data_IF_371436471253
#
_entry.id   IF_371436471253
#
_cell.length_a   1.000
_cell.length_b   1.000
_cell.length_c   1.000
_cell.angle_alpha   90.00
_cell.angle_beta   90.00
_cell.angle_gamma   90.00
#
_symmetry.space_group_name_H-M   'P 1'
#
loop_
_entity.id
_entity.type
_entity.pdbx_description
1 polymer ?
#
# COMPACT_ATOMS: atom_id res chain seq x y z
N UNK A 1 7.04 -10.26 10.87
CA UNK A 1 7.51 -9.50 10.74
C UNK A 1 8.81 -9.45 9.67
N UNK A 2 8.81 -9.59 8.21
CA UNK A 2 10.25 -9.06 7.38
C UNK A 2 10.49 -7.83 7.19
N UNK A 3 11.54 -7.44 7.11
CA UNK A 3 11.74 -6.21 6.66
C UNK A 3 12.68 -6.26 5.43
N UNK A 4 12.29 -5.92 4.22
CA UNK A 4 13.92 -6.34 2.98
C UNK A 4 14.16 -4.60 2.48
N UNK A 5 15.09 -4.68 2.16
CA UNK A 5 15.61 -3.43 1.01
C UNK A 5 15.26 -3.60 -0.40
N UNK A 6 14.77 -3.33 -1.34
CA UNK A 6 14.96 -3.07 -2.57
C UNK A 6 15.82 -2.62 -3.23
N UNK A 7 15.75 -3.23 -4.17
CA UNK A 7 16.99 -2.17 -5.40
C UNK A 7 16.41 -1.43 -6.25
N UNK A 8 16.18 -0.08 -6.90
CA UNK A 8 15.74 0.57 -7.45
C UNK A 8 15.78 0.10 -9.07
N UNK A 9 14.91 -0.34 -9.64
CA UNK A 9 15.04 -0.05 -11.56
C UNK A 9 15.13 -1.86 -11.92
N UNK A 10 15.26 -3.05 -11.06
CA UNK A 10 15.36 -4.32 -11.62
C UNK A 10 14.04 -4.98 -10.78
N UNK A 11 13.16 -5.04 -11.58
CA UNK A 11 12.09 -5.88 -11.10
C UNK A 11 12.61 -7.23 -10.67
N UNK A 12 13.52 -8.32 -11.58
CA UNK A 12 13.82 -9.41 -11.09
C UNK A 12 14.42 -9.45 -9.36
N UNK A 13 14.82 -8.37 -9.35
CA UNK A 13 15.71 -8.42 -7.84
C UNK A 13 14.61 -8.54 -6.92
N UNK A 14 13.29 -8.09 -6.68
CA UNK A 14 12.33 -7.61 -6.12
C UNK A 14 11.76 -9.03 -5.33
N UNK A 15 11.53 -8.76 -3.59
CA UNK A 15 11.03 -9.95 -2.84
C UNK A 15 10.08 -10.68 -3.45
N UNK A 16 10.41 -12.10 -3.81
CA UNK A 16 9.43 -12.82 -4.59
C UNK A 16 8.66 -13.69 -3.27
N UNK A 17 7.35 -13.96 -3.35
CA UNK A 17 7.02 -15.02 -2.01
C UNK A 17 5.77 -15.39 -2.63
N UNK A 18 6.69 -16.74 -2.78
CA UNK A 18 5.85 -17.90 -3.12
C UNK A 18 4.28 -18.41 -2.26
N UNK A 19 3.43 -18.94 -3.46
CA UNK A 19 2.17 -19.43 -2.53
C UNK A 19 2.10 -20.61 -1.26
N UNK A 20 3.23 -20.91 -1.49
CA UNK A 20 3.41 -22.75 -0.54
C UNK A 20 4.29 -21.96 0.61
N UNK A 21 4.52 -20.41 0.75
CA UNK A 21 5.05 -20.13 1.47
C UNK A 21 3.66 -19.83 2.54
N UNK A 22 2.99 -19.31 2.53
CA UNK A 22 2.03 -18.57 2.89
C UNK A 22 0.90 -19.59 3.54
N UNK A 23 0.63 -19.41 4.80
CA UNK A 23 -0.47 -19.91 5.90
C UNK A 23 -1.94 -20.17 5.23
N UNK A 24 -2.93 -20.64 5.29
CA UNK A 24 -4.66 -20.64 5.20
C UNK A 24 -4.52 -19.38 6.17
N UNK A 25 -5.16 -17.93 6.18
CA UNK A 25 -6.00 -17.01 6.96
C UNK A 25 -4.86 -16.06 6.92
N UNK A 26 -3.65 -16.08 6.83
CA UNK A 26 -2.11 -14.97 6.58
C UNK A 26 -3.30 -13.80 6.44
N UNK A 27 -2.44 -12.32 7.24
CA UNK A 27 -2.55 -11.10 6.43
C UNK A 27 -1.19 -10.96 6.11
N UNK A 28 -1.17 -10.51 4.84
CA UNK A 28 -0.18 -9.79 4.68
C UNK A 28 -0.14 -8.61 3.75
N UNK A 29 0.61 -7.46 4.79
CA UNK A 29 0.74 -6.17 4.62
C UNK A 29 1.79 -5.62 3.87
N UNK A 30 1.68 -4.79 3.15
CA UNK A 30 3.16 -4.54 2.27
C UNK A 30 3.00 -3.11 1.77
N UNK A 31 4.16 -2.29 2.06
CA UNK A 31 4.51 -0.50 1.60
C UNK A 31 5.72 -0.76 1.05
N UNK A 32 6.56 -1.67 0.58
CA UNK A 32 7.62 -1.82 -0.46
C UNK A 32 7.40 -2.70 -1.56
N UNK A 33 8.75 -3.05 -2.22
CA UNK A 33 8.55 -4.07 -3.71
C UNK A 33 8.43 -5.25 -2.77
N UNK A 34 6.87 -5.95 -3.52
CA UNK A 34 6.81 -7.23 -3.34
C UNK A 34 6.40 -7.85 -4.70
N UNK A 35 6.68 -9.38 -4.97
CA UNK A 35 6.27 -9.93 -6.23
C UNK A 35 5.32 -11.29 -5.81
N UNK A 36 4.69 -11.51 -6.16
CA UNK A 36 3.44 -12.66 -6.04
C UNK A 36 3.34 -13.19 -8.08
N UNK A 37 2.61 -14.50 -7.84
CA UNK A 37 2.50 -15.22 -8.95
C UNK A 37 0.95 -14.33 -9.33
N UNK A 38 0.54 -13.82 -10.45
CA UNK A 38 -0.24 -13.14 -10.82
C UNK A 38 -1.41 -14.28 -10.55
N UNK A 39 -1.35 -15.53 -11.28
CA UNK A 39 -2.98 -16.91 -10.29
C UNK A 39 -2.82 -16.72 -8.49
N UNK A 40 -1.98 -16.17 -7.83
CA UNK A 40 -2.19 -16.27 -6.66
C UNK A 40 -2.94 -15.14 -6.12
N UNK A 41 -2.82 -13.76 -6.89
CA UNK A 41 -3.47 -12.27 -6.80
C UNK A 41 -4.67 -12.21 -7.17
N UNK A 42 -5.17 -13.33 -8.54
CA UNK A 42 -6.03 -13.50 -8.87
C UNK A 42 -7.22 -14.24 -8.17
N UNK A 43 -7.09 -15.43 -8.12
CA UNK A 43 -7.89 -16.45 -7.43
C UNK A 43 -7.50 -16.90 -6.42
N UNK A 44 -6.53 -16.22 -5.67
CA UNK A 44 -6.25 -17.06 -4.04
C UNK A 44 -6.39 -16.00 -2.89
N UNK A 45 -5.96 -14.80 -3.24
CA UNK A 45 -6.13 -13.81 -2.73
C UNK A 45 -7.03 -12.65 -2.69
N UNK A 46 -7.50 -12.00 -0.81
CA UNK A 46 -8.59 -11.03 -1.66
C UNK A 46 -6.97 -9.62 -0.85
N UNK A 47 -7.37 -8.85 -2.32
CA UNK A 47 -6.68 -8.02 -2.43
C UNK A 47 -7.10 -6.74 -1.60
N UNK A 48 -6.65 -5.52 -0.77
CA UNK A 48 -6.91 -3.92 0.02
C UNK A 48 -5.94 -3.76 -0.72
N UNK A 49 -6.21 -2.50 -0.89
CA UNK A 49 -5.47 -0.97 -1.29
C UNK A 49 -6.19 -0.06 0.11
N UNK A 50 -4.88 0.89 0.37
CA UNK A 50 -5.49 1.77 1.40
C UNK A 50 -6.57 2.99 0.80
N UNK A 51 -5.86 3.16 -0.53
CA UNK A 51 -6.72 3.78 -1.70
C UNK A 51 -6.72 3.86 -2.83
N UNK A 52 -7.46 3.00 -3.59
CA UNK A 52 -7.51 3.05 -5.01
C UNK A 52 -7.08 3.90 -6.01
N UNK A 53 -7.79 4.61 -5.80
CA UNK A 53 -7.54 6.04 -6.52
C UNK A 53 -6.14 6.56 -6.78
N UNK A 54 -5.38 6.50 -6.08
CA UNK A 54 -4.23 6.78 -6.02
C UNK A 54 -3.49 5.68 -6.84
N UNK A 55 -3.94 4.71 -6.90
CA UNK A 55 -3.06 3.40 -7.49
C UNK A 55 -3.85 3.52 -9.41
N UNK A 56 -4.81 4.02 -9.32
CA UNK A 56 -5.52 3.57 -10.84
C UNK A 56 -4.61 5.13 -11.43
N UNK A 57 -4.35 6.42 -11.00
CA UNK A 57 -3.25 7.65 -11.39
C UNK A 57 -2.75 7.28 -11.51
N UNK A 58 -1.37 6.25 -11.11
CA UNK A 58 -0.47 5.85 -10.89
C UNK A 58 -0.48 4.83 -12.11
N UNK A 59 -1.23 3.98 -12.38
CA UNK A 59 -1.62 3.20 -13.56
C UNK A 59 -1.08 3.85 -14.93
N UNK A 60 -2.54 4.89 -14.73
CA UNK A 60 -2.83 5.69 -16.06
C UNK A 60 -1.49 7.10 -16.02
N UNK A 61 -1.13 7.08 -15.48
CA UNK A 61 0.27 8.45 -15.75
C UNK A 61 1.75 7.45 -16.15
N UNK A 62 1.68 5.90 -15.60
CA UNK A 62 3.06 5.35 -16.22
C UNK A 62 2.90 4.06 -17.13
N UNK A 63 1.79 4.04 -17.63
CA UNK A 63 1.72 3.04 -18.89
C UNK A 63 2.77 2.65 -19.60
N UNK A 64 3.20 1.48 -20.22
CA UNK A 64 2.00 0.52 -20.21
C UNK A 64 2.00 -0.62 -18.72
N UNK A 65 3.24 0.12 -17.76
CA UNK A 65 3.52 -0.97 -17.20
C UNK A 65 3.94 -0.26 -15.82
N UNK A 66 2.63 0.17 -14.87
CA UNK A 66 3.44 1.08 -13.90
C UNK A 66 4.16 -0.11 -12.75
N UNK A 67 4.08 -1.14 -12.75
CA UNK A 67 4.47 -2.10 -11.39
C UNK A 67 6.03 -2.05 -11.57
N UNK A 68 6.68 -1.69 -12.84
CA UNK A 68 8.20 -1.44 -13.29
C UNK A 68 8.80 -0.44 -12.22
N UNK A 69 8.15 1.25 -12.63
CA UNK A 69 8.37 2.32 -11.91
C UNK A 69 7.61 2.33 -10.53
N UNK A 70 6.64 1.48 -9.91
CA UNK A 70 6.27 1.55 -8.08
C UNK A 70 5.58 0.18 -8.10
N UNK A 71 6.84 -0.45 -7.65
CA UNK A 71 6.76 -2.26 -7.63
C UNK A 71 6.13 -2.55 -6.33
N UNK A 72 4.73 -1.80 -5.74
CA UNK A 72 4.12 -2.61 -4.78
C UNK A 72 2.79 -2.93 -5.65
N UNK A 73 2.45 -3.74 -4.54
CA UNK A 73 1.36 -5.08 -5.01
C UNK A 73 -0.04 -4.26 -5.47
N UNK A 74 -0.30 -3.41 -5.01
CA UNK A 74 -1.70 -2.56 -5.57
C UNK A 74 -1.17 -2.00 -6.97
N UNK A 75 -0.33 -1.43 -7.43
CA UNK A 75 0.00 -1.05 -8.57
C UNK A 75 -0.03 -2.21 -9.63
N UNK A 76 0.60 -3.49 -8.93
CA UNK A 76 0.28 -4.62 -9.87
C UNK A 76 -0.59 -5.11 -9.99
N UNK A 77 -1.60 -4.71 -9.33
CA UNK A 77 -3.06 -5.43 -9.73
C UNK A 77 -3.69 -4.09 -10.14
N UNK A 78 -3.94 -3.10 -10.48
CA UNK A 78 -3.81 -1.91 -11.58
C UNK A 78 -3.48 -2.11 -12.48
N UNK A 79 -2.02 -2.74 -13.17
CA UNK A 79 -2.07 -3.42 -14.54
C UNK A 79 -2.78 -4.80 -14.55
N UNK A 80 -3.08 -5.79 -13.83
CA UNK A 80 -3.91 -6.67 -14.17
C UNK A 80 -5.02 -6.70 -14.65
N UNK A 81 -5.79 -5.20 -13.71
CA UNK A 81 -7.28 -4.71 -13.99
C UNK A 81 -6.92 -4.06 -15.85
N UNK A 82 -5.63 -3.71 -15.85
CA UNK A 82 -5.56 -2.83 -17.18
C UNK A 82 -5.23 -3.78 -18.38
N UNK A 83 -4.69 -5.01 -18.12
CA UNK A 83 -4.62 -5.87 -19.31
C UNK A 83 -5.94 -6.98 -19.28
N UNK A 84 -6.79 -7.01 -18.54
CA UNK A 84 -8.32 -7.47 -18.48
C UNK A 84 -7.95 -8.82 -17.30
N UNK A 85 -6.71 -8.87 -17.43
CA UNK A 85 -6.88 -10.73 -16.11
C UNK A 85 -7.36 -10.53 -14.92
N UNK A 86 -7.95 -9.33 -14.41
CA UNK A 86 -8.94 -9.24 -12.94
C UNK A 86 -9.43 -7.76 -13.17
N UNK A 87 -11.01 -7.42 -12.77
CA UNK A 87 -11.82 -7.10 -12.54
C UNK A 87 -11.51 -6.09 -11.11
N UNK A 88 -12.18 -4.68 -11.79
CA UNK A 88 -12.26 -3.95 -10.56
C UNK A 88 -12.75 -4.05 -8.98
N UNK A 89 -13.76 -4.61 -9.26
CA UNK A 89 -14.76 -5.33 -7.84
C UNK A 89 -14.06 -6.21 -7.09
N UNK A 90 -12.61 -6.73 -7.73
CA UNK A 90 -11.84 -8.00 -6.62
C UNK A 90 -11.21 -7.06 -6.07
N UNK A 91 -10.95 -6.04 -6.25
CA UNK A 91 -9.82 -5.07 -5.44
C UNK A 91 -10.55 -3.70 -4.44
N UNK A 92 -10.37 -4.26 -2.90
CA UNK A 92 -11.25 -3.31 -1.97
C UNK A 92 -10.19 -2.31 -1.40
N UNK A 93 -11.30 -1.14 -1.13
CA UNK A 93 -10.95 -0.13 -0.76
C UNK A 93 -11.33 -0.40 0.78
N UNK A 94 -9.63 0.38 1.67
CA UNK A 94 -10.23 -0.02 3.18
C UNK A 94 -10.98 1.06 3.64
N UNK A 95 -11.25 2.63 3.01
CA UNK A 95 -11.87 3.65 2.96
C UNK A 95 -13.45 2.86 3.27
N UNK A 96 -13.93 2.12 1.94
CA UNK A 96 -15.25 1.32 2.02
C UNK A 96 -15.50 0.30 2.91
N UNK A 97 -14.54 -0.28 3.53
CA UNK A 97 -14.62 -1.51 4.41
C UNK A 97 -14.64 -0.27 5.50
N UNK A 98 -14.08 0.16 6.06
CA UNK A 98 -14.42 1.15 7.46
C UNK A 98 -15.30 1.62 7.79
N UNK A 99 -16.48 2.27 6.37
CA UNK A 99 -17.49 3.31 5.99
C UNK A 99 -18.55 1.98 6.48
N UNK A 100 -18.17 0.46 6.51
CA UNK A 100 -19.43 -0.58 6.14
C UNK A 100 -20.03 -0.52 4.54
N UNK A 101 -19.48 0.37 3.93
CA UNK A 101 -19.83 -0.08 2.48
C UNK A 101 -19.73 -1.75 1.83
N UNK A 102 -18.12 -2.24 2.82
CA UNK A 102 -17.38 -3.30 2.35
C UNK A 102 -17.43 -4.14 3.42
N UNK A 103 -18.12 -5.53 3.56
CA UNK A 103 -18.37 -6.47 4.68
C UNK A 103 -16.59 -6.56 5.21
N UNK A 104 -16.17 -6.11 6.58
CA UNK A 104 -14.87 -6.75 6.98
C UNK A 104 -15.00 -8.14 7.31
N UNK A 105 -16.58 -9.03 6.60
CA UNK A 105 -15.98 -10.54 6.93
C UNK A 105 -15.02 -11.34 6.32
N UNK A 106 -14.23 -12.14 6.91
CA UNK A 106 -13.19 -12.98 6.72
C UNK A 106 -13.58 -13.79 7.08
N UNK A 107 -13.28 -14.92 5.82
CA UNK A 107 -13.14 -16.76 6.38
C UNK A 107 -12.15 -16.80 6.58
N UNK A 108 -11.57 -17.97 8.12
CA UNK A 108 -10.56 -18.27 8.67
C UNK A 108 -9.54 -18.42 7.78
N UNK A 109 -9.59 -19.12 6.72
CA UNK A 109 -8.60 -19.86 5.76
C UNK A 109 -8.51 -18.50 4.84
N UNK A 110 -8.97 -17.53 4.52
CA UNK A 110 -8.89 -16.12 3.51
C UNK A 110 -7.42 -15.69 3.51
N UNK A 111 -6.72 -15.23 2.77
CA UNK A 111 -5.45 -14.70 2.42
C UNK A 111 -5.60 -13.17 1.91
N UNK A 112 -5.08 -12.34 2.90
CA UNK A 112 -5.20 -11.02 2.46
C UNK A 112 -4.04 -10.24 2.22
N UNK A 113 -3.83 -9.63 1.20
CA UNK A 113 -2.50 -8.88 0.67
C UNK A 113 -3.04 -7.20 0.26
N UNK A 114 -3.14 -6.51 1.46
CA UNK A 114 -2.98 -5.63 1.88
C UNK A 114 -1.90 -4.39 1.75
N UNK A 115 -1.63 -3.82 0.51
CA UNK A 115 -1.18 -3.07 0.14
C UNK A 115 -1.16 -1.25 0.03
N UNK A 116 0.04 -1.00 0.81
CA UNK A 116 -0.26 0.49 1.20
C UNK A 116 0.84 1.46 0.64
N UNK A 117 0.56 2.26 -0.46
CA UNK A 117 1.56 3.36 -0.81
C UNK A 117 1.90 4.83 0.10
N UNK A 118 0.47 4.68 0.87
CA UNK A 118 0.75 6.11 2.18
C UNK A 118 0.00 7.17 1.65
N UNK A 119 -1.14 7.83 2.42
CA UNK A 119 -1.17 9.18 2.12
C UNK A 119 -0.78 10.30 2.93
N UNK A 120 -0.29 10.79 2.36
CA UNK A 120 -0.30 12.50 3.12
C UNK A 120 -0.69 12.82 3.87
N UNK A 121 -2.23 12.67 3.62
CA UNK A 121 -3.28 13.15 4.76
C UNK A 121 -2.83 12.82 6.06
N UNK A 122 -2.54 11.53 5.98
CA UNK A 122 -2.56 10.40 7.47
C UNK A 122 -1.23 11.38 7.85
N UNK A 123 -0.13 11.62 7.48
CA UNK A 123 0.83 11.98 7.97
C UNK A 123 0.77 13.27 8.73
N UNK A 124 0.37 14.42 7.54
CA UNK A 124 -0.06 15.51 8.34
C UNK A 124 -1.37 15.57 9.34
N UNK A 125 -2.38 14.32 9.66
CA UNK A 125 -3.31 14.47 10.75
C UNK A 125 -2.59 13.66 12.10
N UNK A 126 -1.76 12.36 11.63
CA UNK A 126 -1.01 12.07 13.30
C UNK A 126 0.10 13.69 13.52
N UNK A 127 0.95 13.86 12.81
CA UNK A 127 2.15 15.02 13.20
C UNK A 127 0.86 16.29 13.22
N UNK A 128 0.10 16.43 13.21
CA UNK A 128 -1.06 17.64 13.92
C UNK A 128 -1.57 16.99 15.32
N UNK A 129 -1.69 15.77 15.31
CA UNK A 129 -2.36 15.41 16.83
C UNK A 129 -0.74 15.48 17.72
N UNK A 130 -0.16 14.59 17.30
CA UNK A 130 1.64 14.73 18.09
C UNK A 130 1.48 15.93 18.46
N UNK A 131 1.83 16.90 17.48
CA UNK A 131 2.58 18.06 18.02
C UNK A 131 1.22 18.37 19.13
N UNK A 132 -0.03 18.86 18.92
CA UNK A 132 -0.91 19.61 19.61
C UNK A 132 -1.38 19.01 21.28
N UNK A 133 -1.03 17.12 21.45
CA UNK A 133 -0.29 16.65 22.25
C UNK A 133 1.07 17.01 23.30
N UNK A 134 1.88 17.23 22.62
CA UNK A 134 2.83 17.33 22.84
C UNK A 134 2.83 19.18 23.89
N UNK A 135 2.42 19.81 23.29
CA UNK A 135 2.11 21.10 23.49
C UNK A 135 1.29 21.18 24.59
N UNK A 136 0.34 20.25 24.63
CA UNK A 136 -0.85 20.38 25.92
C UNK A 136 0.28 19.68 27.25
N UNK A 137 1.52 18.91 27.02
CA UNK A 137 1.93 18.03 28.22
C UNK A 137 3.52 18.70 28.45
N UNK A 138 3.51 20.20 27.78
CA UNK A 138 4.65 20.47 27.92
C UNK A 138 6.00 19.96 27.29
N UNK A 139 5.78 18.79 26.78
CA UNK A 139 7.10 18.26 26.52
C UNK A 139 7.15 18.42 24.94
N UNK A 140 8.61 18.08 24.60
CA UNK A 140 9.46 18.30 23.52
C UNK A 140 10.42 19.75 23.80
N UNK A 141 11.04 20.05 22.60
CA UNK A 141 12.78 21.11 22.68
C UNK A 141 11.95 21.90 21.28
N UNK A 142 11.97 23.07 21.60
CA UNK A 142 11.04 24.22 20.58
C UNK A 142 12.65 24.11 19.71
N UNK A 143 13.01 24.18 18.71
CA UNK A 143 14.34 24.00 17.61
C UNK A 143 13.72 25.32 16.73
N UNK A 144 15.11 25.87 16.46
CA UNK A 144 14.94 27.13 15.33
C UNK A 144 15.31 26.22 14.39
N UNK A 145 13.96 26.10 13.16
CA UNK A 145 14.10 25.70 11.85
C UNK A 145 15.61 26.13 11.20
N UNK A 146 15.20 27.56 10.75
CA UNK A 146 16.11 28.82 9.79
C UNK A 146 16.04 30.14 10.57
N UNK A 147 17.42 31.04 10.55
CA UNK A 147 16.83 32.70 10.31
C UNK A 147 15.97 33.32 9.86
N UNK A 148 16.65 32.87 8.35
CA UNK A 148 15.61 33.28 7.17
C UNK A 148 15.56 32.21 6.48
N UNK A 149 13.84 31.99 5.81
CA UNK A 149 13.96 30.40 4.83
C UNK A 149 14.37 30.70 3.62
N UNK A 150 14.76 29.86 3.05
CA UNK A 150 15.57 29.72 1.45
C UNK A 150 14.80 29.05 0.85
N UNK A 151 14.00 29.21 -0.15
CA UNK A 151 13.48 28.75 -0.95
C UNK A 151 14.23 28.79 -2.20
N UNK A 152 14.73 27.34 -2.72
CA UNK A 152 15.64 27.16 -3.77
C UNK A 152 14.89 27.31 -5.24
#
# INVERSE_FOLDING_TARGET
>A
SAGTSTPTGDPSLYPYIKEEWIKPGALISSTAALRFDDDFIIHRARTVTDNIKLYEAWEEEMKPNAYNTVPIPAVHVMDLIAEGKMKPEQVDDLGDILMGNIPLHRKDDEIIVYSIGGMPGEDVAWGTMVYRNALKKGIGTKLKLWDTPQMV
#
